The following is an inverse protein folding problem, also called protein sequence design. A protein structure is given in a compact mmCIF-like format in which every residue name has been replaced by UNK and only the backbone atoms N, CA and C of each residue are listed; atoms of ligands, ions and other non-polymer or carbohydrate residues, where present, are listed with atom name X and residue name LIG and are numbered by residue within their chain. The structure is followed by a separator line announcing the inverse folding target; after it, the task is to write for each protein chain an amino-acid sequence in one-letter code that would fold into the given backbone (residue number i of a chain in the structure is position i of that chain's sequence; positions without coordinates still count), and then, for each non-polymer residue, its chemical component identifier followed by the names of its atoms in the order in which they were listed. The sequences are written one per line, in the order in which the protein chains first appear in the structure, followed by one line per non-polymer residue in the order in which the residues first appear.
data_IF_862367725653
#
_entry.id   IF_862367725653
#
_cell.length_a   1.000
_cell.length_b   1.000
_cell.length_c   1.000
_cell.angle_alpha   90.00
_cell.angle_beta   90.00
_cell.angle_gamma   90.00
#
_symmetry.space_group_name_H-M   'P 1'
#
loop_
_entity.id
_entity.type
_entity.pdbx_description
1 polymer ?
#
# COMPACT_ATOMS: atom_id res chain seq x y z
N UNK A 1 -36.95 -18.99 -8.88
CA UNK A 1 -36.08 -20.06 -8.19
C UNK A 1 -34.73 -19.91 -8.69
N UNK A 2 -34.22 -19.94 -9.83
CA UNK A 2 -32.91 -20.56 -10.56
C UNK A 2 -32.31 -18.88 -10.57
N UNK A 3 -32.92 -17.65 -10.40
CA UNK A 3 -32.67 -16.01 -10.50
C UNK A 3 -31.68 -16.11 -9.00
N UNK A 4 -32.85 -16.19 -8.21
CA UNK A 4 -32.21 -16.52 -6.62
C UNK A 4 -30.60 -17.29 -6.31
N UNK A 5 -30.74 -18.81 -7.02
CA UNK A 5 -29.38 -19.25 -6.75
C UNK A 5 -28.60 -18.68 -7.87
N UNK A 6 -28.92 -18.24 -8.95
CA UNK A 6 -27.63 -17.42 -9.08
C UNK A 6 -26.62 -15.73 -8.45
N UNK A 7 -27.46 -15.45 -8.02
CA UNK A 7 -27.12 -13.80 -7.10
C UNK A 7 -26.46 -14.78 -5.94
N UNK A 8 -27.13 -15.94 -5.33
CA UNK A 8 -27.08 -16.27 -4.12
C UNK A 8 -25.16 -16.82 -4.43
N UNK A 9 -24.99 -17.11 -5.74
CA UNK A 9 -23.84 -17.83 -6.03
C UNK A 9 -22.75 -16.78 -6.56
N UNK A 10 -22.99 -15.36 -7.10
CA UNK A 10 -22.43 -14.14 -6.87
C UNK A 10 -21.38 -13.52 -5.97
N UNK A 11 -23.01 -13.93 -4.64
CA UNK A 11 -22.76 -12.81 -3.67
C UNK A 11 -21.46 -14.36 -2.96
N UNK A 12 -21.60 -15.43 -3.21
CA UNK A 12 -20.82 -16.00 -2.30
C UNK A 12 -18.79 -16.21 -3.12
N UNK A 13 -19.34 -15.76 -4.39
CA UNK A 13 -17.80 -15.77 -4.69
C UNK A 13 -17.27 -14.37 -4.59
N UNK A 14 -18.00 -13.53 -3.88
CA UNK A 14 -17.77 -12.33 -3.80
C UNK A 14 -16.92 -12.21 -2.21
N UNK A 15 -16.46 -13.15 -1.72
CA UNK A 15 -15.76 -13.61 -0.29
C UNK A 15 -14.38 -14.20 -0.94
N UNK A 16 -13.73 -13.85 -0.81
CA UNK A 16 -12.26 -13.90 -1.21
C UNK A 16 -11.51 -13.88 0.25
N UNK A 17 -11.42 -14.55 1.20
CA UNK A 17 -10.78 -14.39 2.04
C UNK A 17 -9.10 -13.67 1.88
N UNK A 18 -8.51 -12.58 1.42
CA UNK A 18 -7.85 -12.16 1.04
C UNK A 18 -6.77 -12.27 3.01
N UNK A 19 -6.30 -13.21 3.17
CA UNK A 19 -5.49 -13.45 4.30
C UNK A 19 -4.32 -13.29 3.63
N UNK A 20 -3.42 -12.17 3.48
CA UNK A 20 -2.34 -12.37 3.21
C UNK A 20 -1.39 -12.03 4.35
N UNK A 21 -1.00 -12.92 4.83
CA UNK A 21 0.33 -12.72 6.04
C UNK A 21 1.41 -11.70 5.67
N UNK A 22 1.71 -10.26 6.08
CA UNK A 22 2.14 -9.31 5.48
C UNK A 22 3.63 -9.70 5.46
N UNK A 23 4.20 -10.40 4.18
CA UNK A 23 5.04 -10.63 3.99
C UNK A 23 5.84 -9.81 3.75
N UNK A 24 7.34 -9.30 4.01
CA UNK A 24 8.12 -9.05 3.01
C UNK A 24 8.02 -9.05 1.56
N UNK A 25 8.14 -7.89 0.59
CA UNK A 25 7.99 -7.93 -0.62
C UNK A 25 9.19 -7.74 -1.18
N UNK A 26 10.00 -8.19 -2.39
CA UNK A 26 11.00 -8.48 -3.07
C UNK A 26 11.24 -6.74 -4.07
N UNK A 27 11.74 -5.79 -3.96
CA UNK A 27 11.99 -4.77 -4.37
C UNK A 27 11.44 -4.74 -6.10
N UNK A 28 11.61 -6.08 -6.91
CA UNK A 28 11.27 -6.28 -8.19
C UNK A 28 10.07 -6.15 -8.23
N UNK A 29 8.89 -6.85 -7.37
CA UNK A 29 7.63 -6.55 -7.22
C UNK A 29 6.94 -5.22 -7.42
N UNK A 30 7.83 -3.93 -6.35
CA UNK A 30 7.39 -2.70 -6.70
C UNK A 30 7.07 -1.97 -7.95
N UNK A 31 5.94 -1.67 -8.02
CA UNK A 31 5.04 -0.82 -8.98
C UNK A 31 5.02 0.22 -9.06
N UNK A 32 4.94 1.60 -10.00
CA UNK A 32 4.69 2.94 -10.11
C UNK A 32 2.94 2.80 -9.82
N UNK A 33 2.20 3.63 -8.91
CA UNK A 33 0.63 3.28 -8.60
C UNK A 33 0.72 2.77 -7.66
N UNK A 34 1.39 1.63 -7.26
CA UNK A 34 0.69 1.07 -5.90
C UNK A 34 0.82 1.99 -5.03
N UNK A 35 -0.27 1.57 -4.11
CA UNK A 35 -1.19 2.45 -3.05
C UNK A 35 -0.57 1.17 -1.29
N UNK A 36 0.08 1.75 -0.61
CA UNK A 36 -0.17 1.52 0.93
C UNK A 36 -0.42 2.60 2.15
N UNK A 37 -0.02 1.41 3.45
CA UNK A 37 -0.49 2.46 4.93
C UNK A 37 1.06 2.29 5.42
N UNK A 38 1.25 3.30 5.86
CA UNK A 38 2.06 3.24 6.85
C UNK A 38 2.04 3.81 8.18
N UNK A 39 3.12 3.88 9.27
CA UNK A 39 2.78 3.97 10.28
C UNK A 39 3.69 4.13 11.08
N UNK A 40 3.30 5.83 11.76
CA UNK A 40 4.56 6.70 12.42
C UNK A 40 3.76 7.16 13.79
N UNK A 41 4.44 8.33 14.54
CA UNK A 41 4.08 8.93 15.61
C UNK A 41 4.60 10.12 15.15
N UNK A 42 3.51 11.05 15.10
CA UNK A 42 3.75 12.61 15.14
C UNK A 42 4.06 13.09 15.87
N UNK A 43 3.04 13.11 17.05
CA UNK A 43 3.25 13.63 18.14
C UNK A 43 3.12 12.76 19.38
N UNK A 44 3.56 12.79 20.79
CA UNK A 44 3.50 12.02 21.84
C UNK A 44 4.24 10.44 21.30
N UNK A 45 3.30 9.83 22.09
CA UNK A 45 3.70 8.17 21.90
C UNK A 45 2.60 7.47 21.06
N UNK A 46 1.28 8.43 20.63
CA UNK A 46 -0.01 7.63 19.45
C UNK A 46 1.00 7.37 18.03
N UNK A 47 0.40 5.24 17.95
CA UNK A 47 0.83 5.60 16.21
C UNK A 47 -0.26 5.86 15.67
N UNK A 48 -0.37 6.82 14.14
CA UNK A 48 -1.00 7.20 13.51
C UNK A 48 -0.66 6.59 11.92
N UNK A 49 -1.59 6.45 11.13
CA UNK A 49 -1.63 6.38 9.61
C UNK A 49 -1.20 7.35 9.18
N UNK A 50 -0.44 7.05 7.86
CA UNK A 50 -0.19 8.00 6.17
C UNK A 50 -0.25 6.72 5.25
N UNK A 51 -1.26 7.72 4.16
CA UNK A 51 -1.13 6.99 3.12
C UNK A 51 0.54 6.68 2.04
N UNK A 52 0.82 6.11 1.75
CA UNK A 52 1.47 5.68 0.62
C UNK A 52 1.46 5.66 -0.58
N UNK A 53 1.66 6.92 -1.44
CA UNK A 53 1.49 6.00 -3.43
C UNK A 53 2.75 6.00 -4.05
N UNK A 54 3.27 5.14 -4.55
CA UNK A 54 4.26 4.77 -5.26
C UNK A 54 4.47 5.59 -6.91
N UNK A 55 5.58 6.59 -6.44
CA UNK A 55 6.15 6.67 -7.99
C UNK A 55 6.47 6.21 -8.90
N UNK A 56 7.79 4.99 -8.33
CA UNK A 56 8.55 4.39 -8.97
C UNK A 56 9.48 3.75 -7.99
N UNK A 57 10.62 3.47 -8.87
CA UNK A 57 11.92 2.90 -8.42
C UNK A 57 13.09 3.40 -8.73
N UNK A 58 13.88 4.14 -7.94
CA UNK A 58 15.12 5.16 -8.73
C UNK A 58 16.19 4.03 -8.99
N UNK A 59 16.56 3.50 -9.48
CA UNK A 59 17.90 2.17 -9.23
C UNK A 59 19.30 3.10 -9.42
N UNK A 60 19.85 2.66 -8.32
CA UNK A 60 21.77 2.94 -8.47
C UNK A 60 22.29 4.47 -8.52
N UNK A 61 20.84 4.99 -7.44
CA UNK A 61 20.70 6.51 -7.73
C UNK A 61 22.11 7.58 -7.00
N UNK A 62 23.25 6.50 -6.03
CA UNK A 62 24.01 7.03 -5.24
C UNK A 62 24.68 5.82 -4.94
N UNK A 63 24.88 4.98 -6.15
CA UNK A 63 26.05 4.30 -6.48
C UNK A 63 25.44 2.52 -6.42
N UNK A 64 26.52 1.97 -6.99
CA UNK A 64 26.06 0.39 -6.79
C UNK A 64 24.58 -0.15 -5.91
N UNK A 65 23.87 -0.97 -5.95
CA UNK A 65 22.74 -1.30 -5.27
C UNK A 65 22.29 -0.29 -4.31
N UNK A 66 21.99 0.92 -4.52
CA UNK A 66 21.48 1.89 -3.75
C UNK A 66 20.45 2.52 -4.69
N UNK A 67 19.44 2.03 -4.15
CA UNK A 67 18.32 1.82 -5.02
C UNK A 67 17.54 2.44 -3.80
N UNK A 68 16.43 3.28 -4.16
CA UNK A 68 14.99 4.01 -3.60
C UNK A 68 14.06 4.35 -4.20
N UNK A 69 13.09 3.63 -3.44
CA UNK A 69 11.79 3.46 -3.76
C UNK A 69 11.18 5.26 -3.23
N UNK A 70 10.48 5.89 -4.90
CA UNK A 70 10.07 7.46 -4.73
C UNK A 70 8.18 7.08 -4.66
N UNK A 71 7.95 7.53 -3.10
CA UNK A 71 6.56 7.81 -2.93
C UNK A 71 6.34 9.25 -2.82
N UNK A 72 4.76 9.68 -3.14
CA UNK A 72 4.04 10.86 -2.36
C UNK A 72 3.70 10.38 -1.11
N UNK A 73 3.55 10.49 -0.27
CA UNK A 73 2.82 10.93 1.53
C UNK A 73 1.60 11.70 1.31
N UNK A 74 0.45 10.78 2.19
CA UNK A 74 -0.23 11.65 2.27
C UNK A 74 -1.14 11.44 3.62
N UNK A 75 -2.09 12.25 4.22
CA UNK A 75 -2.22 11.93 5.71
C UNK A 75 -1.62 13.13 7.26
N UNK A 76 -2.44 12.97 8.02
CA UNK A 76 -2.13 13.66 9.39
C UNK A 76 -1.38 14.96 9.09
N UNK A 77 -0.38 15.23 9.92
CA UNK A 77 0.69 16.31 9.55
C UNK A 77 1.49 16.43 8.30
N UNK A 78 1.49 15.22 7.42
CA UNK A 78 2.22 14.70 6.20
C UNK A 78 1.86 15.74 5.37
N UNK A 79 0.25 16.20 5.31
CA UNK A 79 -0.38 17.20 4.02
C UNK A 79 0.49 18.11 4.22
N UNK A 80 0.83 19.47 4.96
CA UNK A 80 0.93 20.11 5.10
C UNK A 80 2.47 20.65 4.65
N UNK A 81 3.60 19.11 4.58
CA UNK A 81 4.91 19.00 4.83
C UNK A 81 5.62 18.69 3.69
N UNK A 82 4.93 18.92 1.96
CA UNK A 82 5.33 18.71 0.62
C UNK A 82 5.84 17.32 0.97
N UNK A 83 5.35 16.73 1.56
CA UNK A 83 6.61 15.17 1.10
C UNK A 83 5.98 14.42 0.26
#
# INVERSE_FOLDING_TARGET
MKSFVFVSLILLLSLSPTSGTAGQMVLEDVRPGMTGVGMTVFEGTTPEEFEVHVLGVLRNINGPKRNLILARLSGGPLNDTGV
#
